data_IF_607686281654
#
_entry.id   IF_607686281654
#
_cell.length_a   1.000
_cell.length_b   1.000
_cell.length_c   1.000
_cell.angle_alpha   90.00
_cell.angle_beta   90.00
_cell.angle_gamma   90.00
#
_symmetry.space_group_name_H-M   'P 1'
#
loop_
_entity.id
_entity.type
_entity.pdbx_description
1 polymer ?
#
# COMPACT_ATOMS: atom_id res chain seq x y z
N UNK A 1 -0.95 7.55 -0.34
CA UNK A 1 -0.79 7.86 -1.69
C UNK A 1 -2.61 7.59 -2.15
N UNK A 2 -3.11 8.29 -3.13
CA UNK A 2 -4.23 8.53 -3.05
C UNK A 2 -4.38 7.80 -4.91
N UNK A 3 -5.62 6.93 -5.25
CA UNK A 3 -5.47 6.47 -6.13
C UNK A 3 -5.84 7.68 -7.67
N UNK A 4 -6.41 9.28 -7.11
CA UNK A 4 -5.79 10.02 -7.97
C UNK A 4 -5.02 10.87 -8.37
N UNK A 5 -3.70 10.39 -7.06
CA UNK A 5 -2.91 11.34 -7.04
C UNK A 5 -1.67 9.94 -8.06
N UNK A 6 -2.13 8.91 -7.97
CA UNK A 6 -1.28 7.79 -8.62
C UNK A 6 -1.54 7.70 -10.30
N UNK A 7 -3.19 7.86 -10.67
CA UNK A 7 -3.35 8.35 -11.70
C UNK A 7 -2.43 9.71 -12.33
N UNK A 8 -2.24 10.40 -11.97
CA UNK A 8 -1.70 11.47 -12.00
C UNK A 8 -0.37 11.43 -12.08
N UNK A 9 0.63 10.61 -11.85
CA UNK A 9 1.58 10.13 -11.01
C UNK A 9 2.29 9.49 -12.53
N UNK A 10 1.59 8.66 -12.80
CA UNK A 10 0.88 7.86 -14.07
C UNK A 10 1.00 8.51 -15.63
N UNK A 11 0.09 9.25 -15.94
CA UNK A 11 -0.05 10.68 -16.73
C UNK A 11 1.23 10.52 -17.37
N UNK A 12 2.33 11.18 -16.31
CA UNK A 12 3.49 11.62 -16.88
C UNK A 12 4.17 10.69 -17.77
N UNK A 13 3.99 9.68 -18.19
CA UNK A 13 4.60 8.61 -18.86
C UNK A 13 4.07 8.60 -20.38
N UNK A 14 3.87 8.08 -21.17
CA UNK A 14 3.85 7.88 -22.42
C UNK A 14 3.01 6.54 -22.32
N UNK A 15 1.35 6.32 -22.75
CA UNK A 15 0.48 5.05 -22.16
C UNK A 15 1.23 3.39 -22.89
N UNK A 16 1.91 3.53 -23.64
CA UNK A 16 2.68 2.71 -23.64
C UNK A 16 4.00 1.91 -23.12
N UNK A 17 4.43 2.75 -22.38
CA UNK A 17 5.79 2.64 -21.56
C UNK A 17 5.49 1.00 -20.69
N UNK A 18 6.47 0.17 -21.13
CA UNK A 18 6.31 -0.92 -20.54
C UNK A 18 7.00 -0.90 -19.01
N UNK A 19 6.07 -1.17 -17.78
CA UNK A 19 6.25 -1.14 -16.53
C UNK A 19 5.75 -2.07 -15.77
N UNK A 20 6.69 -2.14 -14.64
CA UNK A 20 6.40 -3.40 -13.80
C UNK A 20 5.95 -2.79 -12.20
N UNK A 21 4.89 -2.99 -11.36
CA UNK A 21 4.20 -2.55 -9.94
C UNK A 21 2.94 -3.17 -9.71
N UNK A 22 2.79 -2.97 -8.50
CA UNK A 22 2.22 -3.62 -7.62
C UNK A 22 1.13 -2.42 -7.20
N UNK A 23 -0.38 -2.59 -6.92
CA UNK A 23 -1.04 -1.49 -6.15
C UNK A 23 -1.89 -2.08 -5.74
N UNK A 24 -2.24 -1.77 -4.44
CA UNK A 24 -2.46 -1.98 -3.18
C UNK A 24 -4.06 -1.60 -2.24
N UNK A 25 -4.84 -1.31 -2.33
CA UNK A 25 -6.24 -0.99 -1.64
C UNK A 25 -6.71 -1.13 -0.30
N UNK A 26 -7.68 -0.45 0.16
CA UNK A 26 -8.25 -0.73 1.86
C UNK A 26 -8.34 -2.34 1.81
N UNK A 27 -9.27 -2.84 0.83
CA UNK A 27 -9.95 -4.20 0.59
C UNK A 27 -8.35 -5.00 0.82
N UNK A 28 -7.81 -4.70 0.24
CA UNK A 28 -6.35 -5.91 0.89
C UNK A 28 -5.91 -5.78 2.16
N UNK A 29 -5.76 -4.64 2.91
CA UNK A 29 -5.49 -4.77 4.17
C UNK A 29 -6.88 -5.53 4.61
N UNK A 30 -7.75 -5.37 4.43
CA UNK A 30 -9.27 -6.12 5.56
C UNK A 30 -9.36 -7.39 4.74
N UNK A 31 -8.16 -7.81 3.54
CA UNK A 31 -8.74 -9.40 3.18
C UNK A 31 -7.58 -10.01 4.32
N UNK A 32 -6.30 -9.45 4.85
CA UNK A 32 -5.53 -9.94 5.95
C UNK A 32 -6.06 -9.63 7.33
N UNK A 33 -6.88 -8.53 7.66
CA UNK A 33 -7.68 -8.71 8.84
C UNK A 33 -8.61 -7.75 8.65
N UNK A 34 -10.26 -8.30 9.06
CA UNK A 34 -11.04 -7.58 8.63
C UNK A 34 -11.79 -6.85 9.90
N UNK A 35 -11.06 -6.85 10.96
CA UNK A 35 -10.98 -5.69 12.26
C UNK A 35 -10.47 -4.91 11.96
N UNK A 36 -9.82 -4.14 11.45
CA UNK A 36 -9.18 -2.89 11.07
C UNK A 36 -10.14 -1.90 10.77
N UNK A 37 -10.21 -0.42 11.84
CA UNK A 37 -10.85 0.54 11.19
C UNK A 37 -10.15 1.29 10.00
N UNK A 38 -10.95 2.49 10.09
CA UNK A 38 -10.33 3.36 9.13
C UNK A 38 -9.51 3.98 9.09
N UNK A 39 -9.16 4.26 10.12
CA UNK A 39 -7.93 5.23 10.74
C UNK A 39 -6.66 3.84 11.08
N UNK A 40 -7.12 2.53 11.10
CA UNK A 40 -6.02 1.54 11.20
C UNK A 40 -5.69 1.55 9.90
N UNK A 41 -5.90 1.60 9.01
CA UNK A 41 -5.88 1.06 7.39
C UNK A 41 -5.09 2.30 6.97
N UNK A 42 -5.57 3.49 6.86
CA UNK A 42 -4.51 5.03 7.25
C UNK A 42 -3.42 4.86 7.37
N UNK A 43 -3.12 4.17 8.85
CA UNK A 43 -2.23 4.52 9.42
C UNK A 43 -0.66 3.36 8.95
N UNK A 44 -1.39 1.67 8.26
CA UNK A 44 -1.41 1.10 8.09
C UNK A 44 -0.63 1.27 6.52
N UNK A 45 -1.19 2.01 5.79
CA UNK A 45 -1.33 2.27 4.10
C UNK A 45 0.09 3.61 4.22
N UNK A 46 0.02 4.27 5.10
CA UNK A 46 1.17 5.47 5.57
C UNK A 46 2.64 4.53 6.24
N UNK A 47 2.63 4.20 6.81
CA UNK A 47 3.63 2.74 7.47
C UNK A 47 3.73 1.90 6.52
N UNK A 48 3.49 1.55 5.34
CA UNK A 48 3.97 0.13 4.22
C UNK A 48 4.31 1.33 3.27
N UNK A 49 4.00 2.57 3.08
CA UNK A 49 4.88 3.27 2.18
C UNK A 49 6.18 3.78 2.53
N UNK A 50 6.14 4.42 4.00
CA UNK A 50 7.35 4.63 4.52
C UNK A 50 8.07 3.92 4.36
N UNK A 51 8.30 2.64 5.29
CA UNK A 51 9.42 1.48 5.15
C UNK A 51 9.71 1.12 4.29
N UNK A 52 9.01 1.06 2.76
CA UNK A 52 9.02 0.29 2.05
C UNK A 52 10.67 -0.54 1.92
N UNK A 53 11.00 -1.57 1.64
CA UNK A 53 12.43 -2.69 1.35
C UNK A 53 12.52 -2.57 -0.08
N UNK A 54 13.13 -1.98 -0.51
CA UNK A 54 12.95 -2.49 -1.73
C UNK A 54 13.78 -3.84 -2.48
N UNK A 55 14.28 -4.79 -1.37
CA UNK A 55 14.71 -5.90 -1.43
C UNK A 55 13.39 -6.83 -1.16
N UNK A 56 12.63 -6.46 -0.27
CA UNK A 56 11.07 -7.50 -0.08
C UNK A 56 9.68 -6.86 -1.11
N UNK A 57 9.74 -5.67 -1.85
CA UNK A 57 8.63 -5.17 -2.20
C UNK A 57 7.56 -4.82 -1.56
N UNK A 58 6.79 -4.61 -2.05
CA UNK A 58 5.03 -4.66 -2.23
C UNK A 58 4.23 -5.76 -2.07
N UNK A 59 4.05 -7.13 -1.46
CA UNK A 59 3.60 -7.70 -1.20
C UNK A 59 2.40 -8.12 0.40
N UNK A 60 2.10 -9.05 -0.02
CA UNK A 60 1.35 -9.80 1.28
C UNK A 60 1.71 -9.36 2.72
N UNK A 61 2.93 -10.15 2.81
CA UNK A 61 3.83 -10.06 4.01
C UNK A 61 4.40 -8.43 4.45
N UNK A 62 4.80 -7.66 3.35
CA UNK A 62 4.65 -6.49 4.02
C UNK A 62 3.43 -5.24 4.25
N UNK A 63 2.33 -5.60 3.83
CA UNK A 63 1.24 -5.04 3.94
C UNK A 63 0.77 -5.91 5.94
N UNK A 64 0.84 -6.80 6.08
CA UNK A 64 0.84 -7.86 7.02
C UNK A 64 1.98 -7.12 8.30
N UNK A 65 3.65 -6.93 8.29
CA UNK A 65 4.23 -6.17 8.93
C UNK A 65 3.93 -4.66 9.44
N UNK A 66 3.25 -4.20 8.04
CA UNK A 66 2.80 -2.52 8.84
C UNK A 66 1.41 -2.61 9.74
N UNK A 67 0.48 -3.67 9.38
CA UNK A 67 -0.76 -3.86 9.93
C UNK A 67 -0.13 -4.50 11.79
N UNK A 68 0.90 -5.13 11.69
CA UNK A 68 0.75 -5.57 13.25
C UNK A 68 1.84 -4.39 14.12
N UNK A 69 2.32 -3.33 12.94
CA UNK A 69 3.03 -2.20 13.58
C UNK A 69 2.33 -1.40 13.86
N UNK A 70 1.26 -1.01 13.60
CA UNK A 70 0.09 -0.28 13.99
C UNK A 70 -1.05 -0.44 15.59
N UNK A 71 -1.07 -2.01 15.21
CA UNK A 71 -1.76 -2.61 16.30
C UNK A 71 -0.99 -2.74 17.55
N UNK A 72 0.74 -2.25 17.47
CA UNK A 72 1.44 -2.59 18.13
C UNK A 72 1.41 -1.18 19.68
N UNK A 73 0.99 -0.23 18.77
CA UNK A 73 1.32 0.93 19.59
C UNK A 73 -0.64 1.01 20.30
#
# INVERSE_FOLDING_TARGET
MTVKAFITRLSAFPEETLCCGTFWLADDFLALDSTLTEDDIDAAMEWAQDSHDANDGFNWSHLQAAIDEVKRV
#
